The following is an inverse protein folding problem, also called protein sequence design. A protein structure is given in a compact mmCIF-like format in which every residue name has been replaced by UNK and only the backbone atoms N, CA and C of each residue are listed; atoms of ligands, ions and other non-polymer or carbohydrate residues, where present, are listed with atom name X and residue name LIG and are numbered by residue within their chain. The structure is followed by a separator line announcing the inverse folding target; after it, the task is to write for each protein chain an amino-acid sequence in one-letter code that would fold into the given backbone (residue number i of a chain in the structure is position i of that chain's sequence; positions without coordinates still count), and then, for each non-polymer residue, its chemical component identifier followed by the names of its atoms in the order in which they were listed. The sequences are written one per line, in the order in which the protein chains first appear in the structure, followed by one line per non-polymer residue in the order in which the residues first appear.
data_IF_133417538996
#
_entry.id   IF_133417538996
#
_cell.length_a   1.000
_cell.length_b   1.000
_cell.length_c   1.000
_cell.angle_alpha   90.00
_cell.angle_beta   90.00
_cell.angle_gamma   90.00
#
_symmetry.space_group_name_H-M   'P 1'
#
loop_
_entity.id
_entity.type
_entity.pdbx_description
1 polymer ?
#
# COMPACT_ATOMS: atom_id res chain seq x y z
N UNK A 1 -23.61 33.15 0.64
CA UNK A 1 -23.76 32.45 1.61
C UNK A 1 -22.74 32.72 2.28
N UNK A 2 -22.40 33.55 3.12
CA UNK A 2 -21.18 33.60 4.26
C UNK A 2 -20.70 32.45 5.04
N UNK A 3 -19.88 31.80 4.80
CA UNK A 3 -19.82 30.51 5.64
C UNK A 3 -18.91 31.31 7.11
N UNK A 4 -19.27 30.72 8.45
CA UNK A 4 -18.44 31.45 9.38
C UNK A 4 -17.80 30.21 10.20
N UNK A 5 -16.28 30.39 9.42
CA UNK A 5 -15.32 29.34 10.03
C UNK A 5 -14.86 30.44 11.51
N UNK A 6 -15.29 29.55 12.36
CA UNK A 6 -15.35 30.46 13.92
C UNK A 6 -13.66 29.87 14.57
N UNK A 7 -12.88 30.62 15.15
CA UNK A 7 -12.13 30.28 16.28
C UNK A 7 -12.45 30.16 17.53
N UNK A 8 -13.17 29.32 18.43
CA UNK A 8 -13.29 29.43 19.72
C UNK A 8 -12.74 28.85 20.46
N UNK A 9 -11.70 29.22 21.47
CA UNK A 9 -11.23 28.74 22.28
C UNK A 9 -10.00 27.85 21.89
N UNK A 10 -9.27 28.22 20.53
CA UNK A 10 -8.26 27.14 19.73
C UNK A 10 -8.92 26.19 19.28
N UNK A 11 -9.87 26.18 18.45
CA UNK A 11 -11.00 25.57 18.12
C UNK A 11 -11.23 25.78 16.63
N UNK A 12 -11.06 24.69 15.50
CA UNK A 12 -11.59 25.53 14.39
C UNK A 12 -12.89 24.41 14.53
N UNK A 13 -13.95 25.55 14.51
CA UNK A 13 -15.43 24.59 14.06
C UNK A 13 -15.78 24.76 12.92
N UNK A 14 -15.96 23.78 11.99
CA UNK A 14 -16.30 23.66 10.83
C UNK A 14 -18.00 23.66 11.38
N UNK A 15 -18.85 24.38 10.85
CA UNK A 15 -20.18 24.52 11.49
C UNK A 15 -21.38 25.31 10.10
N UNK A 16 -21.97 24.96 10.11
CA UNK A 16 -23.35 26.08 8.95
C UNK A 16 -23.60 26.84 9.91
N UNK A 17 -24.31 27.59 9.63
CA UNK A 17 -25.55 28.65 10.02
C UNK A 17 -26.42 28.51 9.41
N UNK A 18 -26.89 27.80 9.48
CA UNK A 18 -29.07 27.65 8.51
C UNK A 18 -28.01 27.31 7.04
N UNK A 19 -29.52 26.07 6.74
CA UNK A 19 -29.75 25.83 5.21
C UNK A 19 -29.29 24.43 4.58
N UNK A 20 -29.73 23.56 4.76
CA UNK A 20 -30.06 21.73 4.32
C UNK A 20 -28.52 21.28 4.34
N UNK A 21 -28.54 20.11 4.50
CA UNK A 21 -28.03 18.46 4.12
C UNK A 21 -27.13 18.37 3.18
N UNK A 22 -25.44 18.29 2.69
CA UNK A 22 -25.46 18.25 2.06
C UNK A 22 -24.45 19.73 1.43
N UNK A 23 -23.44 20.08 1.77
CA UNK A 23 -22.75 20.95 1.27
C UNK A 23 -21.49 20.71 1.15
N UNK A 24 -21.19 20.63 -0.10
CA UNK A 24 -20.01 20.26 -0.57
C UNK A 24 -18.58 21.41 -0.67
N UNK A 25 -17.79 20.93 0.10
CA UNK A 25 -16.84 22.19 0.09
C UNK A 25 -15.58 22.33 1.74
N UNK A 26 -14.86 22.44 1.56
CA UNK A 26 -13.90 22.32 2.78
C UNK A 26 -13.07 24.09 3.02
N UNK A 27 -12.77 23.58 4.28
CA UNK A 27 -11.62 24.70 4.99
C UNK A 27 -10.43 24.22 5.03
N UNK A 28 -9.68 25.00 4.46
CA UNK A 28 -8.16 25.28 3.77
C UNK A 28 -6.88 25.80 5.13
N UNK A 29 -5.55 25.08 5.50
CA UNK A 29 -4.85 25.87 6.42
C UNK A 29 -3.68 25.97 5.55
N UNK A 30 -3.18 26.98 5.79
CA UNK A 30 -1.37 27.68 4.59
C UNK A 30 -0.25 26.81 5.00
N UNK A 31 -0.38 25.70 5.20
CA UNK A 31 1.02 24.99 5.36
C UNK A 31 1.16 23.85 4.65
N UNK A 32 2.46 24.01 3.58
CA UNK A 32 2.08 22.89 2.48
C UNK A 32 3.67 22.24 2.86
N UNK A 33 3.98 21.00 3.03
CA UNK A 33 4.90 19.97 3.16
C UNK A 33 5.99 20.55 2.21
N UNK A 34 7.25 20.84 2.14
CA UNK A 34 8.25 20.34 0.93
C UNK A 34 8.51 19.66 0.85
N UNK A 35 8.44 18.10 1.57
CA UNK A 35 9.21 16.58 1.05
C UNK A 35 8.02 15.80 0.65
N UNK A 36 8.68 14.99 -0.15
CA UNK A 36 7.72 13.93 -0.46
C UNK A 36 7.06 12.76 0.69
N UNK A 37 7.74 13.05 1.91
CA UNK A 37 7.37 12.62 3.00
C UNK A 37 7.03 13.56 4.47
N UNK A 38 5.52 13.57 4.80
CA UNK A 38 5.05 14.67 5.11
C UNK A 38 3.89 13.80 5.77
N UNK A 39 2.90 14.71 7.28
CA UNK A 39 2.00 14.11 7.96
C UNK A 39 0.97 15.04 8.42
N UNK A 40 0.08 14.69 8.89
CA UNK A 40 -0.88 15.34 9.80
C UNK A 40 -1.16 15.13 11.16
N UNK A 41 -1.68 15.75 11.93
CA UNK A 41 -1.85 15.43 12.90
C UNK A 41 -3.13 16.51 14.06
N UNK A 42 -4.11 15.72 14.39
CA UNK A 42 -4.98 16.22 14.88
C UNK A 42 -5.71 16.06 15.86
N UNK A 43 -6.62 16.39 16.70
CA UNK A 43 -7.75 16.21 17.55
C UNK A 43 -9.12 16.43 16.95
N UNK A 44 -10.07 15.40 16.42
CA UNK A 44 -11.21 15.39 15.92
C UNK A 44 -12.49 14.66 17.08
N UNK A 45 -13.47 15.51 16.55
CA UNK A 45 -14.87 15.27 17.26
C UNK A 45 -16.18 15.53 16.22
N UNK A 46 -16.72 14.58 15.58
CA UNK A 46 -17.93 14.46 14.86
C UNK A 46 -18.89 14.58 15.70
N UNK A 47 -20.07 15.21 15.74
CA UNK A 47 -21.44 15.24 16.23
C UNK A 47 -22.23 14.86 15.10
N UNK A 48 -21.93 14.00 15.08
CA UNK A 48 -23.23 13.47 13.79
C UNK A 48 -23.51 11.33 13.86
N UNK A 49 -24.52 12.05 15.18
CA UNK A 49 -25.09 10.46 15.83
C UNK A 49 -26.14 9.68 15.19
N UNK A 50 -26.77 10.21 14.51
CA UNK A 50 -27.90 9.75 13.28
C UNK A 50 -27.60 9.18 12.61
N UNK A 51 -28.79 8.54 12.11
CA UNK A 51 -28.27 6.97 11.01
C UNK A 51 -28.40 7.58 10.29
N UNK A 52 -27.66 7.72 9.15
CA UNK A 52 -28.04 8.26 8.01
C UNK A 52 -26.72 8.20 6.92
N UNK A 53 -26.19 7.67 5.77
CA UNK A 53 -24.87 8.32 4.90
C UNK A 53 -24.40 9.90 5.37
N UNK A 54 -23.80 9.50 5.97
CA UNK A 54 -22.50 10.80 6.12
C UNK A 54 -21.87 10.89 6.14
N UNK A 55 -20.31 11.57 6.11
CA UNK A 55 -19.11 11.37 6.37
C UNK A 55 -18.60 13.16 6.73
N UNK A 56 -17.58 12.83 7.44
CA UNK A 56 -16.57 13.67 7.71
C UNK A 56 -15.15 13.20 6.59
N UNK A 57 -14.72 14.62 6.04
CA UNK A 57 -13.83 14.28 4.97
C UNK A 57 -12.44 15.04 4.80
N UNK A 58 -11.14 14.62 4.53
CA UNK A 58 -9.82 15.21 4.79
C UNK A 58 -9.49 14.85 3.25
N UNK A 59 -9.97 15.93 2.46
CA UNK A 59 -8.97 16.05 0.60
C UNK A 59 -7.07 16.60 1.20
N UNK A 60 -6.43 15.31 0.05
CA UNK A 60 -5.46 15.76 0.08
C UNK A 60 -4.93 16.18 -1.52
N UNK A 61 -5.16 17.22 -1.31
CA UNK A 61 -6.02 18.65 -1.94
C UNK A 61 -4.71 19.17 -2.82
N UNK A 62 -4.43 19.93 -4.05
CA UNK A 62 -3.69 20.89 -4.71
C UNK A 62 -3.23 22.29 -3.69
N UNK A 63 -4.80 22.59 -3.37
CA UNK A 63 -4.72 23.93 -2.62
C UNK A 63 -4.79 23.73 -1.05
N UNK A 64 -3.64 25.22 -0.59
CA UNK A 64 -3.97 25.56 0.69
C UNK A 64 -5.22 26.78 1.40
N UNK A 65 -5.40 27.12 0.06
CA UNK A 65 -6.76 28.49 -0.04
C UNK A 65 -7.94 27.50 -0.50
N UNK A 66 -9.35 27.90 0.50
CA UNK A 66 -10.52 27.67 0.23
C UNK A 66 -10.90 27.28 -1.11
N UNK A 67 -11.00 26.05 -1.26
CA UNK A 67 -11.46 25.30 -2.57
C UNK A 67 -12.73 25.25 -2.63
N UNK A 68 -13.38 25.20 -3.72
CA UNK A 68 -15.08 24.87 -4.50
C UNK A 68 -14.79 23.24 -4.49
N UNK A 69 -15.86 23.02 -4.57
CA UNK A 69 -16.04 21.23 -4.59
C UNK A 69 -15.36 20.65 -5.78
N UNK A 70 -15.24 21.63 -7.26
CA UNK A 70 -14.78 21.48 -8.44
C UNK A 70 -13.05 21.12 -8.30
N UNK A 71 -12.53 21.63 -7.42
CA UNK A 71 -11.15 21.59 -6.70
C UNK A 71 -11.13 20.16 -6.32
N UNK A 72 -11.70 19.43 -5.63
CA UNK A 72 -11.89 18.22 -4.82
C UNK A 72 -12.31 16.94 -5.52
N UNK A 73 -12.57 17.24 -6.86
CA UNK A 73 -12.78 16.00 -7.88
C UNK A 73 -11.48 15.75 -8.24
N UNK A 74 -11.90 14.04 -8.22
CA UNK A 74 -10.16 13.36 -8.75
C UNK A 74 -9.11 13.73 -7.91
N UNK A 75 -9.41 13.87 -6.78
CA UNK A 75 -8.79 14.29 -5.33
C UNK A 75 -9.01 12.53 -4.66
N UNK A 76 -8.36 12.26 -3.62
CA UNK A 76 -8.15 11.28 -2.46
C UNK A 76 -8.78 11.90 -1.52
N UNK A 77 -9.90 11.48 -0.65
CA UNK A 77 -10.25 12.12 0.06
C UNK A 77 -10.44 10.85 1.41
N UNK A 78 -9.98 11.21 2.22
CA UNK A 78 -9.74 9.73 3.64
C UNK A 78 -11.32 10.41 4.03
N UNK A 79 -12.04 9.79 4.42
CA UNK A 79 -13.43 9.53 4.71
C UNK A 79 -13.82 9.04 6.44
N UNK A 80 -14.07 9.81 7.74
CA UNK A 80 -14.56 8.94 8.42
C UNK A 80 -16.59 8.70 7.83
N UNK A 81 -16.39 7.50 7.26
CA UNK A 81 -17.59 7.32 6.85
C UNK A 81 -18.91 6.40 8.10
N UNK A 82 -20.03 6.67 7.92
CA UNK A 82 -21.40 5.77 7.66
C UNK A 82 -22.27 5.61 6.82
N UNK A 83 -22.53 4.78 6.81
CA UNK A 83 -23.64 4.05 5.95
C UNK A 83 -24.74 4.17 6.38
N UNK A 84 -25.90 4.65 5.19
CA UNK A 84 -27.06 4.43 5.35
C UNK A 84 -27.62 3.32 6.38
N UNK A 85 -28.62 3.35 7.41
CA UNK A 85 -29.16 2.00 8.58
C UNK A 85 -27.94 1.71 9.02
N UNK A 86 -26.34 2.25 9.41
CA UNK A 86 -25.52 1.85 10.06
C UNK A 86 -25.41 2.63 11.59
N UNK A 87 -24.75 2.09 12.48
CA UNK A 87 -24.64 2.61 14.00
C UNK A 87 -23.05 2.23 13.64
N UNK A 88 -22.13 1.75 13.44
CA UNK A 88 -20.85 1.77 13.03
C UNK A 88 -20.65 2.75 11.66
N UNK A 89 -19.22 3.00 11.75
CA UNK A 89 -18.29 3.85 11.00
C UNK A 89 -16.93 2.90 10.23
N UNK A 90 -17.04 3.52 9.03
CA UNK A 90 -15.44 2.71 9.03
C UNK A 90 -15.03 4.19 8.16
N UNK A 91 -13.52 3.98 8.23
CA UNK A 91 -12.70 4.79 7.60
C UNK A 91 -12.42 4.12 5.51
N UNK A 92 -12.33 5.11 4.95
CA UNK A 92 -12.61 5.18 3.35
C UNK A 92 -11.20 5.83 2.77
N UNK A 93 -10.94 5.47 1.43
CA UNK A 93 -10.66 6.39 0.93
C UNK A 93 -11.36 7.00 -0.57
N UNK A 94 -11.99 7.64 -0.49
CA UNK A 94 -12.89 7.84 -1.79
C UNK A 94 -12.51 8.76 -2.51
N UNK A 95 -12.86 8.85 -3.69
CA UNK A 95 -12.55 10.02 -4.80
C UNK A 95 -13.68 10.43 -5.24
N UNK A 96 -14.40 11.76 -5.77
CA UNK A 96 -15.18 12.18 -6.46
C UNK A 96 -15.07 12.41 -7.66
N UNK A 97 -15.29 11.40 -8.73
CA UNK A 97 -15.60 12.02 -10.40
C UNK A 97 -16.31 13.52 -9.92
N UNK A 98 -17.54 12.90 -9.69
CA UNK A 98 -18.52 14.01 -9.64
C UNK A 98 -19.45 14.75 -8.34
N UNK A 99 -20.54 15.28 -8.72
CA UNK A 99 -21.60 15.10 -7.53
C UNK A 99 -22.43 14.10 -7.31
N UNK A 100 -22.48 13.55 -8.06
CA UNK A 100 -23.40 12.22 -8.20
C UNK A 100 -22.51 10.94 -8.15
N UNK A 101 -21.55 10.80 -8.23
CA UNK A 101 -20.32 9.68 -8.68
C UNK A 101 -19.11 9.63 -7.72
N UNK A 102 -19.05 8.59 -6.14
CA UNK A 102 -18.62 8.63 -5.11
C UNK A 102 -17.87 7.17 -5.59
N UNK A 103 -16.27 6.83 -6.00
CA UNK A 103 -15.36 6.11 -6.37
C UNK A 103 -15.37 5.59 -4.49
N UNK A 104 -15.47 4.43 -4.25
CA UNK A 104 -14.66 3.88 -2.92
C UNK A 104 -13.15 3.68 -3.59
N UNK A 105 -11.94 3.74 -3.18
CA UNK A 105 -10.68 2.93 -3.74
C UNK A 105 -10.53 1.97 -2.36
N UNK A 106 -10.41 2.28 -1.46
CA UNK A 106 -10.42 1.67 -0.47
C UNK A 106 -11.81 1.55 1.06
N UNK A 107 -11.83 0.36 1.53
CA UNK A 107 -12.35 0.74 2.89
C UNK A 107 -12.16 -0.38 4.43
N UNK A 108 -11.79 -0.10 5.41
CA UNK A 108 -11.67 -0.69 6.41
C UNK A 108 -12.82 -1.48 7.06
N UNK A 109 -12.62 -2.17 8.18
CA UNK A 109 -13.43 -2.85 9.02
C UNK A 109 -13.74 -1.80 9.87
N UNK A 110 -15.15 -1.93 10.44
CA UNK A 110 -16.61 -1.08 10.92
C UNK A 110 -15.15 -1.08 12.42
N UNK A 111 -15.11 0.08 12.93
CA UNK A 111 -15.06 1.19 14.04
C UNK A 111 -16.10 1.90 14.86
N UNK A 112 -16.43 1.82 15.88
CA UNK A 112 -17.09 2.08 16.88
C UNK A 112 -17.19 3.57 17.09
N UNK A 113 -18.01 4.23 17.54
CA UNK A 113 -18.08 5.62 18.04
C UNK A 113 -17.16 7.03 17.63
N UNK A 114 -16.70 6.58 16.38
CA UNK A 114 -15.88 7.60 15.82
C UNK A 114 -17.11 8.48 14.97
N UNK A 115 -17.52 8.66 14.97
CA UNK A 115 -19.40 10.35 15.21
C UNK A 115 -20.01 10.04 16.14
N UNK A 116 -19.71 10.17 17.84
CA UNK A 116 -20.17 10.07 18.69
C UNK A 116 -20.02 11.40 19.42
N UNK A 117 -19.50 12.54 19.36
CA UNK A 117 -19.28 13.76 19.82
C UNK A 117 -18.00 12.74 20.93
N UNK A 118 -16.98 11.86 20.31
CA UNK A 118 -15.98 11.41 21.40
C UNK A 118 -14.99 12.35 20.19
N UNK A 119 -13.81 12.20 21.66
CA UNK A 119 -12.30 13.06 20.97
C UNK A 119 -11.40 11.78 20.83
N UNK A 120 -11.20 11.48 19.19
CA UNK A 120 -10.09 10.95 19.54
C UNK A 120 -8.68 11.66 18.59
N UNK A 121 -7.66 11.41 18.47
CA UNK A 121 -6.47 11.43 17.72
C UNK A 121 -6.26 10.90 16.05
N UNK A 122 -6.25 12.12 15.35
CA UNK A 122 -5.83 11.49 13.66
C UNK A 122 -4.49 11.90 13.41
N UNK A 123 -3.87 10.81 13.05
CA UNK A 123 -2.32 10.96 12.17
C UNK A 123 -2.76 10.37 10.96
N UNK A 124 -2.17 10.89 10.04
CA UNK A 124 -2.66 10.73 8.64
C UNK A 124 -0.88 10.80 8.22
N UNK A 125 -0.02 9.91 7.98
CA UNK A 125 1.45 9.67 7.34
C UNK A 125 1.53 9.54 6.03
N UNK A 126 1.95 10.14 4.80
CA UNK A 126 2.12 9.99 3.37
C UNK A 126 3.65 9.48 3.76
N UNK A 127 4.11 8.77 2.86
CA UNK A 127 5.51 9.03 2.11
C UNK A 127 5.40 8.03 0.91
N UNK A 128 6.18 9.13 0.07
CA UNK A 128 6.77 9.49 -1.05
C UNK A 128 5.34 9.72 -2.20
N UNK A 129 5.08 10.41 -1.49
CA UNK A 129 3.45 10.77 -1.88
C UNK A 129 2.74 10.19 -2.08
N UNK A 130 2.33 8.81 -1.97
CA UNK A 130 1.43 7.48 -2.41
C UNK A 130 1.36 6.20 -0.89
N UNK A 131 2.29 6.27 0.15
CA UNK A 131 2.19 5.54 0.89
C UNK A 131 1.52 5.90 1.81
N UNK A 132 -0.03 5.86 2.44
CA UNK A 132 -0.70 6.77 3.45
C UNK A 132 -0.90 5.38 4.51
N UNK A 133 -0.64 6.08 5.39
CA UNK A 133 -1.18 5.36 6.98
C UNK A 133 -1.70 6.23 7.82
N UNK A 134 -2.62 5.43 8.09
CA UNK A 134 -3.96 6.11 9.06
C UNK A 134 -3.60 5.29 10.51
N UNK A 135 -3.50 6.28 11.37
CA UNK A 135 -3.50 6.31 13.19
C UNK A 135 -4.79 6.91 13.45
N UNK A 136 -5.65 6.03 14.65
CA UNK A 136 -6.82 6.61 15.10
C UNK A 136 -6.14 6.22 16.96
N UNK A 137 -6.00 7.17 17.96
CA UNK A 137 -5.16 6.82 18.89
C UNK A 137 -3.91 6.24 19.14
N UNK A 138 -3.54 6.59 18.27
CA UNK A 138 -2.06 5.78 18.20
C UNK A 138 -1.65 4.29 17.52
N UNK A 139 -2.91 3.74 17.39
CA UNK A 139 -3.32 2.78 16.94
C UNK A 139 -3.15 2.46 14.98
N UNK A 140 -2.58 2.07 14.25
CA UNK A 140 -2.99 1.94 12.91
C UNK A 140 -4.06 1.58 12.45
N UNK A 141 -4.76 2.09 11.78
CA UNK A 141 -6.21 1.71 11.58
C UNK A 141 -5.93 0.64 9.88
N UNK A 142 -5.15 1.36 9.51
CA UNK A 142 -4.92 1.00 7.44
C UNK A 142 -3.77 1.09 6.87
N UNK A 143 -2.99 0.88 5.99
CA UNK A 143 -2.19 1.00 4.75
C UNK A 143 -2.46 1.22 3.69
N UNK A 144 -2.47 2.13 2.99
CA UNK A 144 -2.93 2.25 1.15
C UNK A 144 -2.03 3.15 0.61
N UNK A 145 -1.75 2.14 -0.40
CA UNK A 145 -1.06 2.72 -1.82
C UNK A 145 -2.03 3.30 -2.86
N UNK A 146 -1.97 4.50 -2.74
CA UNK A 146 -2.41 5.68 -3.78
C UNK A 146 -1.92 5.27 -5.35
N UNK A 147 -3.24 4.69 -5.97
CA UNK A 147 -2.68 4.91 -7.47
C UNK A 147 -2.31 6.36 -7.83
N UNK A 148 -1.17 6.02 -9.08
CA UNK A 148 -0.49 7.12 -9.36
C UNK A 148 -0.95 8.27 -9.88
N UNK A 149 -2.26 8.09 -10.20
CA UNK A 149 -2.99 9.45 -10.73
C UNK A 149 -3.51 9.90 -9.32
N UNK A 150 -3.60 10.27 -7.97
CA UNK A 150 -4.43 10.35 -7.27
C UNK A 150 -2.64 10.44 -6.15
N UNK A 151 -1.56 9.98 -6.59
CA UNK A 151 -0.61 10.56 -6.14
C UNK A 151 -0.67 12.19 -5.44
N UNK A 152 -0.26 11.92 -3.90
CA UNK A 152 -0.43 13.45 -3.46
C UNK A 152 1.36 14.33 -3.85
N UNK A 153 1.40 14.84 -5.01
CA UNK A 153 2.55 15.05 -5.89
C UNK A 153 3.07 16.54 -5.58
N UNK A 154 4.09 17.40 -5.61
CA UNK A 154 5.00 18.21 -5.22
C UNK A 154 4.05 19.92 -5.33
N UNK A 155 2.51 19.30 -5.84
CA UNK A 155 1.50 20.11 -6.05
C UNK A 155 0.05 19.85 -5.01
N UNK A 156 0.01 19.24 -4.43
CA UNK A 156 -0.65 18.58 -3.72
C UNK A 156 -1.08 17.55 -2.52
N UNK A 157 -0.05 18.52 -1.61
CA UNK A 157 0.51 18.74 -0.19
C UNK A 157 -0.18 19.08 0.94
N UNK A 158 -1.38 19.70 0.38
CA UNK A 158 -2.48 20.49 1.00
C UNK A 158 -3.53 19.10 1.70
N UNK A 159 -3.81 19.60 2.70
CA UNK A 159 -5.28 19.08 3.38
C UNK A 159 -6.50 20.16 3.68
N UNK A 160 -7.67 19.53 2.71
CA UNK A 160 -9.02 19.71 3.27
C UNK A 160 -10.07 19.18 3.36
N UNK A 161 -10.68 19.95 4.63
CA UNK A 161 -11.83 19.48 5.53
C UNK A 161 -13.17 19.78 5.12
N UNK A 162 -13.92 18.54 4.60
CA UNK A 162 -15.13 18.26 4.32
C UNK A 162 -16.07 17.81 5.33
N UNK A 163 -17.32 18.68 6.08
CA UNK A 163 -18.08 18.12 6.76
C UNK A 163 -19.26 18.15 5.88
N UNK A 164 -19.18 16.71 5.82
CA UNK A 164 -21.03 16.38 5.03
C UNK A 164 -22.12 15.43 6.06
N UNK A 165 -21.60 15.65 7.40
CA UNK A 165 -22.43 15.09 8.27
C UNK A 165 -23.38 16.07 9.05
N UNK A 166 -24.19 15.43 10.01
CA UNK A 166 -25.58 16.35 9.94
C UNK A 166 -25.51 17.24 11.11
N UNK A 167 -24.40 17.52 11.95
CA UNK A 167 -23.97 18.57 12.48
C UNK A 167 -22.49 18.93 12.54
N UNK A 168 -22.20 20.05 13.32
CA UNK A 168 -20.72 20.19 13.40
C UNK A 168 -19.68 19.26 13.46
N UNK A 169 -18.38 19.31 12.90
CA UNK A 169 -17.16 18.84 13.37
C UNK A 169 -16.34 20.03 14.09
N UNK A 170 -15.42 19.10 15.00
CA UNK A 170 -14.33 20.23 15.61
C UNK A 170 -13.05 19.52 15.33
N UNK A 171 -12.58 20.31 15.19
CA UNK A 171 -10.93 20.40 15.22
C UNK A 171 -10.20 20.64 15.83
N UNK A 172 -9.03 20.38 16.78
CA UNK A 172 -8.51 21.13 17.65
C UNK A 172 -6.93 20.02 17.25
N UNK A 173 -5.50 20.79 17.90
CA UNK A 173 -4.33 20.80 17.64
C UNK A 173 -3.57 20.28 16.24
N UNK A 174 -4.64 21.06 15.49
CA UNK A 174 -3.63 20.43 13.72
C UNK A 174 -2.63 21.37 13.57
N UNK A 175 -1.68 20.13 12.77
CA UNK A 175 -0.10 20.25 12.80
C UNK A 175 -0.53 19.41 11.05
N UNK A 176 0.69 20.13 10.26
CA UNK A 176 0.57 19.80 9.18
C UNK A 176 2.48 19.87 8.64
N UNK A 177 3.08 18.93 8.39
CA UNK A 177 4.82 18.81 9.31
C UNK A 177 5.10 18.00 7.86
N UNK A 178 7.01 18.42 7.33
CA UNK A 178 7.76 17.21 6.85
C UNK A 178 8.00 16.44 8.06
N UNK A 179 8.37 15.17 7.06
CA UNK A 179 9.37 14.11 8.28
C UNK A 179 10.23 13.49 7.29
N UNK A 180 11.19 12.92 8.19
CA UNK A 180 11.69 11.59 7.51
C UNK A 180 10.97 10.59 6.99
N UNK A 181 11.35 9.53 5.85
CA UNK A 181 10.88 8.61 5.67
C UNK A 181 11.27 7.52 6.54
N UNK A 182 10.05 6.68 7.00
CA UNK A 182 10.47 5.62 7.94
C UNK A 182 11.03 4.22 7.13
N UNK A 183 10.62 4.18 5.99
CA UNK A 183 11.13 3.28 4.85
C UNK A 183 12.24 3.77 4.19
N UNK A 184 13.76 3.44 4.40
CA UNK A 184 14.73 4.19 3.77
C UNK A 184 14.76 2.66 2.78
N UNK A 185 14.80 3.71 1.12
CA UNK A 185 14.66 2.60 0.45
C UNK A 185 16.43 3.39 -0.34
N UNK A 186 16.90 4.18 0.01
CA UNK A 186 18.47 4.79 -1.12
C UNK A 186 19.32 3.80 -0.72
N UNK A 187 18.85 2.15 -0.13
CA UNK A 187 19.86 1.07 0.18
C UNK A 187 21.02 0.91 -0.94
N UNK A 188 22.02 0.96 -0.90
CA UNK A 188 23.28 0.64 -2.18
C UNK A 188 23.47 -0.92 -1.91
N UNK A 189 23.19 -1.84 -2.79
CA UNK A 189 23.21 -2.94 -2.61
C UNK A 189 24.50 -3.45 -3.50
N UNK A 190 25.69 -3.70 -2.53
CA UNK A 190 27.22 -4.12 -2.45
C UNK A 190 27.53 -5.26 -2.87
N UNK A 191 26.57 -6.28 -2.52
CA UNK A 191 26.93 -8.04 -2.72
C UNK A 191 25.86 -8.66 -3.26
N UNK A 192 26.38 -8.95 -4.36
CA UNK A 192 25.99 -10.05 -5.35
C UNK A 192 26.13 -11.54 -4.92
N UNK A 193 25.13 -12.10 -4.01
CA UNK A 193 24.91 -13.73 -3.69
C UNK A 193 24.47 -14.43 -5.05
N UNK A 194 23.92 -14.09 -5.90
CA UNK A 194 24.11 -15.37 -6.98
C UNK A 194 22.99 -14.38 -7.97
N UNK A 195 23.51 -14.35 -9.40
CA UNK A 195 23.13 -14.29 -10.46
C UNK A 195 22.81 -15.83 -11.46
N UNK A 196 21.69 -15.98 -11.75
CA UNK A 196 21.53 -17.10 -12.85
C UNK A 196 20.54 -16.38 -13.74
N UNK A 197 20.56 -16.72 -15.37
CA UNK A 197 20.46 -16.31 -16.20
C UNK A 197 19.66 -17.29 -16.79
N UNK A 198 19.53 -18.80 -15.97
CA UNK A 198 18.40 -19.75 -16.87
C UNK A 198 19.11 -20.08 -18.33
N UNK A 199 20.26 -19.90 -18.61
CA UNK A 199 20.49 -19.69 -20.17
C UNK A 199 21.06 -21.24 -20.84
N UNK A 200 20.58 -22.25 -20.29
CA UNK A 200 21.00 -23.87 -20.53
C UNK A 200 19.60 -24.57 -20.69
N UNK A 201 20.37 -25.72 -20.91
CA UNK A 201 19.62 -27.06 -21.14
C UNK A 201 17.94 -27.27 -20.57
N UNK A 202 16.93 -27.29 -21.12
CA UNK A 202 16.00 -27.96 -20.43
C UNK A 202 16.57 -29.05 -19.14
N UNK A 203 15.63 -28.49 -18.04
CA UNK A 203 16.34 -29.73 -16.95
C UNK A 203 15.83 -29.13 -15.43
N UNK A 204 16.32 -29.49 -14.64
CA UNK A 204 16.21 -29.22 -13.07
C UNK A 204 17.04 -27.88 -13.09
N UNK A 205 16.56 -26.91 -11.78
CA UNK A 205 17.39 -25.56 -11.82
C UNK A 205 18.94 -25.81 -11.54
N UNK A 206 19.26 -26.48 -10.34
CA UNK A 206 20.65 -26.96 -10.24
C UNK A 206 21.31 -25.32 -9.68
N UNK A 207 22.81 -25.35 -9.75
CA UNK A 207 23.31 -24.35 -9.36
C UNK A 207 23.35 -23.68 -8.01
N UNK A 208 23.17 -24.54 -7.46
CA UNK A 208 22.97 -24.32 -5.65
C UNK A 208 21.73 -23.88 -5.05
N UNK A 209 20.43 -23.26 -5.90
CA UNK A 209 19.00 -23.11 -5.68
C UNK A 209 18.60 -24.48 -4.74
N UNK A 210 18.01 -24.15 -3.57
CA UNK A 210 17.15 -25.00 -2.69
C UNK A 210 15.40 -24.98 -3.64
N UNK A 211 14.93 -25.93 -4.27
CA UNK A 211 13.93 -25.94 -4.76
C UNK A 211 12.90 -26.50 -4.00
N UNK A 212 11.60 -25.95 -3.85
CA UNK A 212 10.13 -26.53 -2.81
C UNK A 212 9.13 -26.26 -4.38
N UNK A 213 9.04 -27.89 -3.91
CA UNK A 213 7.33 -28.12 -4.92
C UNK A 213 8.17 -29.08 -6.15
N UNK A 214 7.19 -29.43 -6.81
CA UNK A 214 7.57 -30.29 -8.01
C UNK A 214 7.43 -30.33 -9.33
N UNK A 215 7.79 -30.29 -10.62
CA UNK A 215 6.83 -30.22 -11.83
C UNK A 215 7.73 -28.40 -12.29
N UNK A 216 8.88 -28.34 -11.72
CA UNK A 216 9.11 -26.92 -12.16
C UNK A 216 10.23 -27.34 -12.65
N UNK A 217 11.16 -25.77 -13.71
CA UNK A 217 12.19 -26.57 -14.15
C UNK A 217 12.55 -24.71 -15.27
N UNK A 218 14.26 -25.13 -15.82
CA UNK A 218 14.73 -24.34 -17.03
C UNK A 218 13.75 -24.60 -17.85
N UNK A 219 13.21 -24.20 -18.43
CA UNK A 219 12.55 -24.40 -20.01
C UNK A 219 12.47 -23.30 -21.27
N UNK A 220 13.56 -23.35 -22.12
CA UNK A 220 13.58 -22.76 -22.83
C UNK A 220 14.19 -21.63 -22.38
N UNK A 221 15.40 -21.61 -21.86
CA UNK A 221 16.30 -20.68 -21.07
C UNK A 221 15.42 -19.92 -19.80
N UNK A 222 14.41 -20.52 -19.02
CA UNK A 222 13.41 -19.66 -18.34
C UNK A 222 13.70 -20.94 -17.11
N UNK A 223 13.31 -20.32 -16.19
CA UNK A 223 12.68 -20.96 -14.69
C UNK A 223 11.00 -20.36 -14.71
N UNK A 224 10.24 -21.80 -14.87
CA UNK A 224 8.92 -21.82 -14.89
C UNK A 224 8.26 -23.31 -13.95
N UNK A 225 7.03 -23.14 -13.93
CA UNK A 225 5.95 -24.12 -13.81
C UNK A 225 6.07 -25.26 -14.86
N UNK A 226 6.30 -26.56 -14.74
CA UNK A 226 6.11 -27.26 -15.71
C UNK A 226 5.03 -28.63 -15.48
N UNK A 227 4.18 -28.15 -14.90
CA UNK A 227 3.75 -29.24 -13.93
C UNK A 227 2.29 -29.06 -14.93
N UNK A 228 1.34 -29.75 -14.62
CA UNK A 228 0.05 -29.84 -14.59
C UNK A 228 -1.11 -29.43 -13.61
N UNK A 229 -0.43 -30.12 -12.59
CA UNK A 229 -1.40 -29.62 -10.77
C UNK A 229 -1.39 -28.29 -10.54
N UNK A 230 -2.29 -27.39 -9.81
CA UNK A 230 -2.24 -26.50 -9.34
C UNK A 230 -1.36 -26.83 -8.28
N UNK A 231 -0.74 -24.96 -7.77
CA UNK A 231 0.17 -24.86 -7.03
C UNK A 231 1.47 -24.09 -6.66
N UNK A 232 2.54 -23.88 -6.36
CA UNK A 232 3.34 -23.08 -5.86
C UNK A 232 4.80 -23.52 -6.06
N UNK A 233 5.51 -23.60 -7.05
CA UNK A 233 7.31 -23.82 -6.69
C UNK A 233 7.90 -22.80 -6.95
N UNK A 234 8.80 -22.81 -5.53
CA UNK A 234 10.01 -22.00 -5.25
C UNK A 234 11.27 -22.33 -5.78
N UNK A 235 12.28 -21.59 -5.88
CA UNK A 235 13.46 -21.52 -5.62
C UNK A 235 14.35 -20.59 -4.67
N UNK A 236 14.81 -20.64 -3.78
CA UNK A 236 15.40 -20.05 -2.88
C UNK A 236 16.66 -20.19 -2.43
N UNK A 237 17.89 -19.20 -2.41
CA UNK A 237 19.03 -19.19 -1.78
C UNK A 237 19.44 -18.69 -0.54
N UNK A 238 20.74 -19.01 0.08
CA UNK A 238 20.77 -18.28 1.49
C UNK A 238 21.23 -16.98 0.94
N UNK A 239 21.27 -15.89 1.68
CA UNK A 239 21.71 -14.61 1.52
C UNK A 239 23.17 -14.38 2.24
N UNK A 240 23.06 -14.85 3.21
CA UNK A 240 23.77 -14.88 4.48
C UNK A 240 23.50 -13.64 5.44
N UNK A 241 22.73 -12.92 5.13
CA UNK A 241 21.89 -11.70 5.48
C UNK A 241 21.45 -12.19 7.46
N UNK A 242 21.74 -11.57 7.92
CA UNK A 242 21.01 -11.52 9.37
C UNK A 242 20.08 -10.27 9.71
N UNK A 243 20.31 -9.05 9.56
CA UNK A 243 19.86 -7.86 9.59
C UNK A 243 18.55 -6.80 8.93
N UNK A 244 18.57 -7.94 7.71
CA UNK A 244 17.03 -8.26 7.19
C UNK A 244 17.25 -6.88 5.70
N UNK A 245 18.23 -6.37 5.43
CA UNK A 245 18.60 -5.59 3.98
C UNK A 245 18.80 -7.34 3.21
N UNK A 246 17.77 -7.23 2.31
CA UNK A 246 17.75 -8.07 0.84
C UNK A 246 16.99 -7.18 -0.36
N UNK A 247 17.95 -7.99 -1.42
CA UNK A 247 16.76 -7.15 -2.59
C UNK A 247 17.02 -8.95 -3.55
N UNK A 248 15.89 -9.26 -3.86
CA UNK A 248 15.90 -10.13 -5.12
C UNK A 248 15.14 -9.92 -6.61
N UNK A 249 15.75 -9.82 -7.65
CA UNK A 249 15.36 -9.21 -8.66
C UNK A 249 15.02 -9.81 -10.43
N UNK A 250 14.49 -9.44 -10.85
CA UNK A 250 14.46 -10.68 -12.32
C UNK A 250 13.33 -10.37 -13.32
N UNK A 251 13.57 -10.95 -13.96
CA UNK A 251 12.74 -10.07 -15.58
C UNK A 251 11.61 -11.07 -15.73
N UNK A 252 10.32 -10.62 -15.83
CA UNK A 252 9.84 -11.28 -15.92
C UNK A 252 9.07 -11.54 -17.41
N UNK A 253 8.62 -13.04 -17.76
CA UNK A 253 7.97 -13.67 -19.06
C UNK A 253 6.72 -13.76 -18.74
N UNK A 254 6.05 -13.66 -20.02
CA UNK A 254 4.52 -14.40 -19.99
C UNK A 254 3.64 -14.07 -18.74
N UNK A 255 3.23 -12.96 -18.18
CA UNK A 255 3.04 -12.31 -16.29
C UNK A 255 1.15 -12.91 -16.74
N UNK A 256 0.73 -13.37 -16.36
CA UNK A 256 -0.94 -13.89 -16.35
C UNK A 256 -1.36 -13.22 -15.57
N UNK A 257 -2.88 -13.02 -15.86
CA UNK A 257 -3.86 -12.31 -15.22
C UNK A 257 -4.57 -13.23 -14.14
N UNK A 258 -4.22 -14.43 -14.24
CA UNK A 258 -4.96 -15.63 -13.52
C UNK A 258 -4.14 -16.39 -12.33
N UNK A 259 -2.78 -16.14 -12.39
CA UNK A 259 -1.86 -16.72 -11.81
C UNK A 259 -0.61 -16.13 -11.54
N UNK A 260 -0.45 -15.67 -10.23
CA UNK A 260 0.70 -14.69 -9.39
C UNK A 260 2.21 -15.49 -9.91
N UNK A 261 3.12 -14.82 -10.75
CA UNK A 261 4.54 -15.24 -10.35
C UNK A 261 5.31 -14.37 -8.92
N UNK A 262 5.98 -14.55 -8.78
CA UNK A 262 6.72 -14.42 -7.56
C UNK A 262 7.89 -14.17 -6.56
N UNK A 263 8.39 -13.08 -6.10
CA UNK A 263 9.75 -12.74 -5.74
C UNK A 263 9.34 -13.26 -4.38
N UNK A 264 10.69 -13.42 -3.69
CA UNK A 264 10.34 -13.82 -2.34
C UNK A 264 11.63 -13.64 -1.47
N UNK A 265 11.30 -12.73 -0.19
CA UNK A 265 12.34 -12.34 0.85
C UNK A 265 12.50 -12.69 1.84
N UNK A 266 13.42 -12.82 3.07
CA UNK A 266 13.02 -13.06 4.26
C UNK A 266 12.57 -14.27 4.87
N UNK A 267 13.20 -15.27 3.59
CA UNK A 267 11.89 -16.53 3.75
C UNK A 267 12.60 -18.07 4.92
N UNK A 268 12.03 -18.18 6.04
CA UNK A 268 12.74 -19.20 6.20
C UNK A 268 13.70 -20.27 5.32
N UNK A 269 14.26 -21.05 6.45
CA UNK A 269 15.43 -21.91 5.88
C UNK A 269 14.79 -23.05 5.68
N UNK A 270 13.49 -23.62 5.80
CA UNK A 270 12.49 -24.97 5.40
C UNK A 270 11.43 -24.27 4.66
N UNK A 271 11.62 -22.90 4.18
CA UNK A 271 10.70 -22.54 3.06
C UNK A 271 8.92 -22.27 3.45
N UNK A 272 8.49 -22.39 4.66
CA UNK A 272 7.71 -22.12 5.34
C UNK A 272 7.20 -21.27 5.66
N UNK A 273 7.79 -20.09 5.59
CA UNK A 273 7.05 -18.60 5.84
C UNK A 273 8.32 -17.59 5.10
N UNK A 274 7.84 -16.37 5.09
CA UNK A 274 8.53 -14.87 4.85
C UNK A 274 7.68 -14.03 3.70
N UNK A 275 8.28 -13.55 3.22
CA UNK A 275 7.31 -12.19 2.33
C UNK A 275 7.18 -12.44 0.88
N UNK A 276 6.40 -12.27 0.33
CA UNK A 276 6.68 -12.04 -1.69
C UNK A 276 5.88 -11.16 -1.71
N UNK A 277 6.15 -10.21 -2.66
CA UNK A 277 5.48 -10.34 -3.70
C UNK A 277 4.93 -10.90 -4.94
N UNK A 278 3.85 -10.83 -4.93
CA UNK A 278 2.85 -11.40 -6.32
C UNK A 278 2.52 -10.34 -7.39
N UNK A 279 3.49 -10.95 -8.41
CA UNK A 279 2.74 -10.35 -9.51
C UNK A 279 2.43 -10.82 -10.53
N UNK A 280 0.83 -10.45 -11.04
CA UNK A 280 -0.17 -10.50 -12.16
C UNK A 280 0.11 -9.79 -13.42
N UNK A 281 -0.18 -9.71 -14.61
CA UNK A 281 -0.41 -8.76 -15.44
C UNK A 281 -0.84 -7.32 -15.60
N UNK A 282 -1.66 -7.37 -14.68
CA UNK A 282 -3.05 -6.20 -13.95
C UNK A 282 -2.24 -6.07 -12.89
N UNK A 283 -2.04 -6.47 -11.45
CA UNK A 283 -1.59 -5.89 -10.47
C UNK A 283 -0.49 -6.63 -9.87
N UNK A 284 -0.17 -5.88 -8.68
CA UNK A 284 0.17 -6.65 -7.81
C UNK A 284 0.47 -6.11 -6.03
N UNK A 285 0.71 -7.29 -5.24
CA UNK A 285 0.49 -7.57 -3.64
C UNK A 285 2.02 -7.79 -2.73
N UNK A 286 2.12 -6.75 -1.77
CA UNK A 286 3.19 -7.77 -0.57
C UNK A 286 2.24 -8.27 0.29
N UNK A 287 2.96 -9.20 0.51
CA UNK A 287 1.81 -10.37 1.42
C UNK A 287 3.22 -10.88 2.37
N UNK A 288 2.65 -11.58 3.79
CA UNK A 288 3.30 -12.63 4.36
C UNK A 288 2.98 -13.51 3.59
N UNK A 289 3.60 -14.52 3.61
CA UNK A 289 3.09 -16.12 3.05
C UNK A 289 3.49 -17.22 4.17
N UNK A 290 2.45 -17.94 4.04
CA UNK A 290 2.86 -19.53 4.91
C UNK A 290 2.55 -20.52 4.73
N UNK A 291 2.80 -21.76 5.52
CA UNK A 291 2.32 -22.81 4.75
C UNK A 291 3.03 -23.99 3.51
N UNK A 292 4.24 -22.91 3.48
CA UNK A 292 5.29 -24.04 2.58
C UNK A 292 5.59 -22.91 1.08
N UNK A 293 6.73 -22.65 0.58
CA UNK A 293 6.66 -22.33 -0.79
C UNK A 293 5.79 -23.16 -1.90
N UNK A 294 5.65 -24.27 -1.84
CA UNK A 294 5.16 -25.18 -2.21
C UNK A 294 3.47 -25.24 -2.76
N UNK A 295 2.94 -24.43 -1.32
CA UNK A 295 1.37 -24.16 -1.36
C UNK A 295 0.90 -23.10 -0.39
N UNK A 296 1.86 -22.13 -0.60
CA UNK A 296 1.60 -20.86 0.08
C UNK A 296 0.23 -19.96 0.63
N UNK A 297 -0.07 -19.99 1.82
CA UNK A 297 -0.76 -18.85 1.93
C UNK A 297 -0.63 -17.95 2.29
N UNK A 298 -1.02 -16.77 1.09
CA UNK A 298 -0.89 -15.34 1.27
C UNK A 298 -2.04 -14.76 2.50
N UNK A 299 -1.12 -13.49 2.95
CA UNK A 299 -1.65 -12.41 4.20
C UNK A 299 -1.25 -11.13 3.23
N UNK A 300 -1.96 -10.30 2.60
CA UNK A 300 -1.80 -8.90 2.13
C UNK A 300 -1.54 -8.13 2.90
N UNK A 301 -0.59 -7.78 2.99
CA UNK A 301 -0.24 -6.28 3.56
C UNK A 301 -0.58 -5.10 2.48
N UNK A 302 -0.54 -4.99 1.45
CA UNK A 302 -0.71 -3.64 0.21
C UNK A 302 -0.92 -4.54 -0.80
N UNK A 303 -1.86 -3.98 -1.64
CA UNK A 303 -2.20 -4.45 -2.94
C UNK A 303 -2.03 -2.98 -4.24
N UNK A 304 -1.99 -3.18 -5.21
CA UNK A 304 -2.18 -2.04 -5.77
C UNK A 304 -2.31 -2.26 -7.47
N UNK A 305 -3.53 -1.94 -8.39
CA UNK A 305 -3.58 -2.23 -9.82
C UNK A 305 -2.41 -1.52 -10.90
N UNK A 306 -1.16 -2.22 -11.11
CA UNK A 306 0.07 -2.19 -11.84
C UNK A 306 0.25 -2.46 -12.69
N UNK A 307 0.19 -2.10 -14.27
CA UNK A 307 0.09 -3.22 -15.32
C UNK A 307 1.63 -3.82 -15.59
N UNK A 308 1.99 -4.72 -15.78
CA UNK A 308 3.14 -5.43 -15.87
C UNK A 308 3.26 -6.16 -17.33
N UNK A 309 4.25 -5.92 -18.33
CA UNK A 309 4.70 -6.62 -19.18
C UNK A 309 5.48 -7.35 -19.46
N UNK A 310 5.42 -8.37 -20.52
CA UNK A 310 6.32 -9.38 -20.67
C UNK A 310 8.08 -8.74 -20.52
N UNK A 311 8.52 -8.73 -20.33
CA UNK A 311 10.14 -8.30 -20.27
C UNK A 311 10.63 -7.15 -19.20
N UNK A 312 9.60 -6.87 -18.50
CA UNK A 312 9.89 -6.03 -16.92
C UNK A 312 10.48 -6.26 -16.31
N UNK A 313 11.80 -5.29 -15.43
CA UNK A 313 12.50 -5.79 -14.71
C UNK A 313 11.69 -5.91 -13.17
N UNK A 314 11.85 -6.66 -12.53
CA UNK A 314 11.10 -6.88 -11.15
C UNK A 314 11.74 -6.51 -10.69
N UNK A 315 11.83 -6.08 -9.06
CA UNK A 315 12.92 -6.27 -8.01
C UNK A 315 12.22 -6.32 -6.62
N UNK A 316 11.88 -7.25 -5.73
CA UNK A 316 11.58 -7.04 -4.47
C UNK A 316 12.79 -6.58 -3.24
N UNK A 317 12.24 -5.86 -2.73
CA UNK A 317 13.68 -5.46 -1.53
C UNK A 317 12.91 -5.11 -0.27
N UNK A 318 13.76 -5.31 0.98
CA UNK A 318 13.58 -5.82 1.70
C UNK A 318 14.40 -4.77 2.77
N UNK A 319 14.41 -3.80 3.75
CA UNK A 319 15.08 -3.14 5.02
C UNK A 319 13.94 -3.63 6.41
N UNK A 320 14.93 -3.88 7.44
CA UNK A 320 14.37 -3.79 8.69
C UNK A 320 12.99 -3.39 9.10
N UNK A 321 12.75 -1.92 8.27
CA UNK A 321 10.99 -1.79 9.05
C UNK A 321 10.23 -1.81 7.64
N UNK A 322 10.33 -2.28 6.43
CA UNK A 322 9.35 -2.00 5.32
C UNK A 322 10.05 -2.75 4.02
N UNK A 323 9.10 -3.03 3.19
CA UNK A 323 9.87 -4.14 2.21
C UNK A 323 8.72 -3.13 1.01
N UNK A 324 9.20 -3.22 -0.74
CA UNK A 324 8.83 -2.31 -1.50
C UNK A 324 8.92 -3.04 -2.91
N UNK A 325 8.21 -2.70 -3.81
CA UNK A 325 8.73 -3.24 -5.29
C UNK A 325 8.53 -2.47 -6.07
N UNK A 326 9.73 -2.57 -6.85
CA UNK A 326 10.37 -1.69 -8.18
C UNK A 326 9.55 -2.50 -9.09
N UNK A 327 9.47 -1.48 -10.11
CA UNK A 327 9.25 -2.27 -11.52
C UNK A 327 9.96 -1.00 -12.27
N UNK A 328 10.94 -2.04 -13.15
CA UNK A 328 12.17 -0.82 -14.48
C UNK A 328 12.38 0.31 -13.73
N UNK A 329 13.36 -0.16 -11.87
CA UNK A 329 13.51 0.76 -11.06
C UNK A 329 12.86 1.98 -10.68
N UNK A 330 12.01 1.78 -10.79
CA UNK A 330 10.59 2.63 -10.09
C UNK A 330 9.65 2.09 -8.89
N UNK A 331 10.13 2.72 -7.60
CA UNK A 331 8.95 1.79 -7.02
C UNK A 331 7.32 2.20 -6.93
N UNK A 332 6.58 1.53 -7.12
CA UNK A 332 5.21 0.63 -7.53
C UNK A 332 4.14 0.75 -6.49
N UNK A 333 5.62 -0.07 -5.67
CA UNK A 333 4.33 -0.56 -4.23
C UNK A 333 5.74 -0.49 -2.81
N UNK A 334 4.80 -0.39 -1.89
CA UNK A 334 5.88 -0.12 -0.61
C UNK A 334 5.09 -0.53 0.86
N UNK A 335 5.32 -1.53 1.92
CA UNK A 335 4.53 -0.98 3.05
C UNK A 335 5.56 -1.43 4.39
N UNK A 336 5.34 -1.10 5.24
CA UNK A 336 5.79 -1.47 6.86
C UNK A 336 5.25 -2.95 6.85
N UNK A 337 6.24 -3.58 7.72
CA UNK A 337 6.31 -4.76 7.79
C UNK A 337 5.71 -5.20 9.10
N UNK A 338 5.87 -3.80 10.31
CA UNK A 338 5.21 -4.16 11.64
C UNK A 338 5.45 -5.16 12.58
N UNK A 339 6.91 -5.79 12.15
CA UNK A 339 7.31 -6.67 13.05
C UNK A 339 6.83 -8.39 12.67
N UNK A 340 6.31 -8.78 11.49
CA UNK A 340 5.89 -9.71 11.45
C UNK A 340 6.92 -10.84 10.14
N UNK A 341 7.79 -9.91 9.42
CA UNK A 341 8.64 -10.93 9.14
C UNK A 341 10.39 -10.41 9.91
N UNK A 342 10.68 -11.70 10.45
CA UNK A 342 12.06 -11.34 10.98
C UNK A 342 13.46 -11.07 9.92
N UNK A 343 13.99 -10.17 10.25
CA UNK A 343 15.09 -9.67 9.44
C UNK A 343 16.39 -10.84 9.21
N UNK A 344 16.20 -11.95 10.55
CA UNK A 344 17.31 -12.53 10.31
C UNK A 344 16.90 -14.04 9.52
N UNK A 345 15.82 -14.34 9.05
CA UNK A 345 15.21 -15.25 7.69
C UNK A 345 16.37 -14.57 6.41
N UNK A 346 17.20 -15.80 5.75
CA UNK A 346 18.14 -15.19 5.43
C UNK A 346 18.00 -15.77 3.85
N UNK A 347 17.15 -16.38 3.44
CA UNK A 347 16.41 -17.19 2.28
C UNK A 347 15.78 -16.11 1.39
N UNK A 348 16.20 -15.71 0.52
CA UNK A 348 15.72 -15.46 -0.98
C UNK A 348 15.47 -15.88 -2.45
N UNK A 349 14.39 -15.36 -3.13
CA UNK A 349 14.25 -16.12 -4.35
C UNK A 349 13.46 -16.15 -5.17
N UNK A 350 12.58 -16.79 -6.01
CA UNK A 350 11.53 -16.84 -6.67
C UNK A 350 10.55 -17.78 -6.79
N UNK A 351 9.33 -17.45 -7.34
CA UNK A 351 8.39 -18.65 -7.26
C UNK A 351 7.39 -18.29 -8.84
N UNK A 352 7.44 -19.70 -8.78
CA UNK A 352 6.10 -19.76 -10.73
C UNK A 352 5.23 -20.88 -10.15
N UNK A 353 4.36 -20.32 -9.85
CA UNK A 353 3.09 -20.84 -9.92
C UNK A 353 1.84 -21.09 -11.08
N UNK A 354 1.14 -22.25 -10.86
CA UNK A 354 -0.41 -22.85 -11.64
C UNK A 354 -1.84 -22.56 -10.91
N UNK A 355 -2.66 -21.66 -11.32
CA UNK A 355 -3.70 -21.77 -10.79
C UNK A 355 -4.93 -22.03 -11.83
N UNK A 356 -6.32 -22.45 -11.27
CA UNK A 356 -7.24 -22.55 -12.62
C UNK A 356 -6.87 -23.13 -13.78
N UNK A 357 -5.76 -24.23 -14.10
CA UNK A 357 -5.16 -24.48 -14.90
C UNK A 357 -4.01 -23.88 -16.22
N UNK A 358 -3.75 -22.42 -15.52
CA UNK A 358 -2.96 -21.32 -16.40
C UNK A 358 -2.10 -21.49 -15.45
N UNK A 359 -0.86 -21.39 -16.07
CA UNK A 359 0.59 -21.21 -15.94
C UNK A 359 0.60 -19.36 -15.02
N UNK A 360 1.55 -19.31 -14.17
CA UNK A 360 2.20 -18.14 -13.70
C UNK A 360 3.00 -17.03 -15.10
N UNK A 361 3.61 -16.54 -14.84
CA UNK A 361 4.94 -15.93 -15.56
C UNK A 361 5.61 -17.11 -15.16
N UNK A 362 7.00 -16.92 -15.49
CA UNK A 362 8.23 -17.43 -15.46
C UNK A 362 9.05 -16.43 -15.38
N UNK A 363 10.55 -16.44 -15.15
CA UNK A 363 11.92 -15.64 -15.08
C UNK A 363 13.12 -16.67 -15.89
N UNK A 364 12.89 -15.30 -16.82
CA UNK A 364 14.19 -14.86 -17.55
C UNK A 364 15.72 -15.21 -16.46
N UNK A 365 15.89 -14.05 -15.44
CA UNK A 365 16.95 -14.63 -14.62
C UNK A 365 16.75 -13.63 -13.72
N UNK A 366 17.64 -14.53 -12.23
CA UNK A 366 17.32 -13.86 -10.94
C UNK A 366 18.65 -13.45 -10.64
N UNK A 367 18.79 -12.62 -10.06
CA UNK A 367 19.72 -11.74 -8.86
C UNK A 367 19.20 -11.71 -7.74
N UNK A 368 20.25 -12.42 -6.68
CA UNK A 368 19.99 -11.75 -5.13
C UNK A 368 21.19 -10.95 -4.46
N UNK A 369 20.68 -9.79 -4.53
CA UNK A 369 21.71 -8.44 -3.76
C UNK A 369 21.47 -8.33 -2.18
N UNK A 370 22.79 -7.84 -1.24
CA UNK A 370 22.37 -8.20 -0.53
C UNK A 370 23.50 -6.82 0.03
N UNK A 371 23.06 -5.51 1.14
CA UNK A 371 23.50 -4.57 1.58
C UNK A 371 24.24 -5.09 2.75
N UNK A 372 25.90 -4.15 3.37
CA UNK A 372 26.38 -4.48 4.25
C UNK A 372 25.84 -3.84 5.93
#
# INVERSE_FOLDING_TARGET
MNRTVNLINNQVVISDYLETPFQVGGVSYEQMPYTQNWGCEFDLNIDGNIIQSQFFGMAISSSWAKVGFTDLTEVPILAVWRNAASITQNLRIIVYHSLAEIETLWQSPNLSQMMNKVWYRVRIWIERDRYLRVFINDVVRFTFWLPSQYAAGPNRRGLNFLNQTSAPAYLKNFILFDRPADIQTGITWHREVIYDDFERQNGPVGNGWTQYGTNAGIVFGRWSSTGTADGSRGIVRDTGVAHGAQRVEGTVRYPSSSAAVSLVLRTTADGNSGLAVNVFSDKAYISLFTGGLASPIFTDYISASVPIADGDRIAFCANGEGAWLEINNKIELMTSLLGQAPGTNPMAGACASRRLFSNSGSWDDIRILTAL
#
